data_IF_756846214082
#
_entry.id   IF_756846214082
#
_cell.length_a   1.000
_cell.length_b   1.000
_cell.length_c   1.000
_cell.angle_alpha   90.00
_cell.angle_beta   90.00
_cell.angle_gamma   90.00
#
_symmetry.space_group_name_H-M   'P 1'
#
loop_
_entity.id
_entity.type
_entity.pdbx_description
1 polymer ?
#
# COMPACT_ATOMS: atom_id res chain seq x y z
N UNK A 1 -14.45 -3.76 -3.78
CA UNK A 1 -13.40 -3.99 -2.77
C UNK A 1 -12.82 -2.81 -1.65
N UNK A 2 -13.76 -2.95 -0.23
CA UNK A 2 -13.35 -2.17 0.37
C UNK A 2 -12.51 -1.88 1.78
N UNK A 3 -10.85 -2.09 0.68
CA UNK A 3 -9.70 -2.23 1.62
C UNK A 3 -9.23 -1.19 2.37
N UNK A 4 -10.12 -0.02 2.87
CA UNK A 4 -9.68 1.19 3.78
C UNK A 4 -9.78 0.19 5.14
N UNK A 5 -8.62 0.89 5.70
CA UNK A 5 -7.74 0.49 6.85
C UNK A 5 -6.94 -1.28 7.18
N UNK A 6 -7.42 -1.55 5.87
CA UNK A 6 -6.93 -2.92 5.97
C UNK A 6 -5.55 -3.15 5.59
N UNK A 7 -4.74 -4.19 6.75
CA UNK A 7 -3.29 -3.93 6.39
C UNK A 7 -2.64 -4.68 5.05
N UNK A 8 -1.93 -4.06 4.20
CA UNK A 8 -0.98 -4.74 3.40
C UNK A 8 0.43 -4.77 3.42
N UNK A 9 0.87 -5.57 2.13
CA UNK A 9 1.94 -6.13 2.06
C UNK A 9 2.58 -5.56 1.00
N UNK A 10 3.39 -5.18 0.37
CA UNK A 10 3.67 -4.48 -0.86
C UNK A 10 4.46 -6.25 -1.91
N UNK A 11 3.60 -6.25 -3.06
CA UNK A 11 3.88 -7.55 -3.64
C UNK A 11 5.06 -6.98 -4.76
N UNK A 12 5.33 -5.79 -5.18
CA UNK A 12 6.48 -5.31 -6.32
C UNK A 12 7.11 -4.10 -5.47
N UNK A 13 8.23 -3.50 -6.07
CA UNK A 13 8.56 -2.43 -5.73
C UNK A 13 7.78 -1.18 -5.94
N UNK A 14 8.21 -0.48 -5.46
CA UNK A 14 6.55 1.11 -5.56
C UNK A 14 7.71 2.16 -5.11
N UNK A 15 8.07 2.83 -6.37
CA UNK A 15 8.87 4.50 -6.31
C UNK A 15 7.93 5.46 -6.13
N UNK A 16 7.81 6.07 -5.36
CA UNK A 16 6.67 7.69 -5.39
C UNK A 16 7.49 8.41 -4.45
N UNK A 17 7.71 9.93 -4.85
CA UNK A 17 8.02 11.17 -4.03
C UNK A 17 9.51 10.96 -4.30
N UNK A 18 10.28 10.47 -5.02
CA UNK A 18 11.84 10.14 -5.11
C UNK A 18 12.15 9.12 -3.75
N UNK A 19 10.95 8.36 -3.26
CA UNK A 19 11.55 7.10 -2.58
C UNK A 19 11.19 6.06 -2.89
N UNK A 20 11.94 4.68 -2.60
CA UNK A 20 11.15 3.11 -3.11
C UNK A 20 10.72 2.66 -2.17
N UNK A 21 10.01 2.24 -1.93
CA UNK A 21 9.32 1.18 -1.11
C UNK A 21 9.57 -0.07 -1.55
N UNK A 22 10.11 -1.01 -1.08
CA UNK A 22 10.57 -2.47 -1.34
C UNK A 22 9.43 -3.57 -1.61
N UNK A 23 9.56 -4.34 -1.81
CA UNK A 23 8.34 -5.90 -1.91
C UNK A 23 8.73 -6.28 -0.57
N UNK A 24 7.87 -6.58 0.00
CA UNK A 24 7.74 -7.38 1.35
C UNK A 24 7.41 -6.18 2.61
N UNK A 25 8.06 -4.79 2.45
CA UNK A 25 7.29 -3.98 2.87
C UNK A 25 6.00 -3.74 3.58
N UNK A 26 5.59 -3.30 4.32
CA UNK A 26 3.81 -3.36 4.87
C UNK A 26 3.21 -2.08 5.03
N UNK A 27 2.44 -1.82 5.16
CA UNK A 27 1.43 -0.27 5.40
C UNK A 27 -0.29 -0.91 5.68
N UNK A 28 -1.22 0.45 5.86
CA UNK A 28 -2.30 0.52 6.24
C UNK A 28 -2.93 1.24 4.96
N UNK A 29 -3.56 0.93 4.55
CA UNK A 29 -4.13 1.76 3.39
C UNK A 29 -5.39 2.93 3.78
N UNK A 30 -4.93 3.96 3.89
CA UNK A 30 -5.60 5.16 4.16
C UNK A 30 -6.97 5.76 3.33
N UNK A 31 -6.72 5.54 1.65
CA UNK A 31 -7.61 6.10 0.59
C UNK A 31 -7.27 5.12 -0.15
N UNK A 32 -8.79 4.53 -1.19
CA UNK A 32 -8.61 4.22 -2.48
C UNK A 32 -9.22 4.96 -3.38
N UNK A 33 -8.37 5.26 -4.54
CA UNK A 33 -8.57 6.16 -5.27
C UNK A 33 -9.49 5.82 -6.72
N UNK A 34 -9.91 6.40 -7.37
CA UNK A 34 -10.79 6.24 -9.09
C UNK A 34 -9.62 6.15 -9.61
N UNK A 35 -9.30 4.94 -10.59
CA UNK A 35 -8.24 4.43 -11.47
C UNK A 35 -7.64 3.12 -10.49
N UNK A 36 -7.72 2.58 -9.49
CA UNK A 36 -7.18 1.61 -8.89
C UNK A 36 -5.69 2.04 -8.30
N UNK A 37 -5.17 3.28 -7.50
CA UNK A 37 -4.38 3.30 -6.81
C UNK A 37 -4.53 3.65 -5.66
N UNK A 38 -3.93 3.48 -4.57
CA UNK A 38 -3.97 3.41 -3.00
C UNK A 38 -3.27 4.42 -2.58
N UNK A 39 -4.01 5.26 -1.58
CA UNK A 39 -2.81 5.93 -0.09
C UNK A 39 -2.25 4.44 0.57
N UNK A 40 -1.18 4.05 0.82
CA UNK A 40 -1.01 3.31 1.75
C UNK A 40 -0.23 4.10 2.64
N UNK A 41 0.08 3.89 3.90
CA UNK A 41 0.70 4.44 4.95
C UNK A 41 1.64 3.51 5.39
N UNK A 42 2.84 3.57 5.30
CA UNK A 42 3.75 2.66 5.28
C UNK A 42 4.07 2.18 6.81
N UNK A 43 4.61 1.16 7.17
CA UNK A 43 5.13 1.17 8.96
C UNK A 43 6.09 2.55 9.21
N UNK A 44 7.11 2.82 8.21
CA UNK A 44 8.55 3.91 8.14
C UNK A 44 7.54 4.65 8.46
N UNK A 45 6.23 5.20 8.22
CA UNK A 45 5.42 6.55 8.40
C UNK A 45 5.19 6.86 7.16
N UNK A 46 5.83 6.77 5.96
CA UNK A 46 5.83 7.23 4.97
C UNK A 46 4.50 7.11 3.70
N UNK A 47 3.71 8.11 3.24
CA UNK A 47 2.77 7.14 2.24
C UNK A 47 3.77 6.74 0.98
N UNK A 48 3.13 5.65 0.57
CA UNK A 48 3.00 4.98 -0.93
C UNK A 48 2.03 5.06 -1.55
N UNK A 49 1.81 4.90 -3.40
CA UNK A 49 0.67 5.22 -4.19
C UNK A 49 0.86 3.43 -4.79
N UNK A 50 0.49 2.49 -4.28
CA UNK A 50 1.29 1.36 -5.02
C UNK A 50 -0.21 1.53 -5.76
N UNK A 51 -0.45 0.60 -6.93
CA UNK A 51 -1.70 0.01 -7.54
C UNK A 51 -2.34 -1.35 -6.41
N UNK A 52 -3.89 -1.72 -6.59
CA UNK A 52 -4.26 -2.83 -5.88
C UNK A 52 -3.95 -4.05 -6.66
N UNK A 53 -3.18 -4.15 -7.30
CA UNK A 53 -1.99 -5.52 -7.51
C UNK A 53 -1.13 -5.45 -7.43
N UNK A 54 -0.51 -4.25 -6.68
CA UNK A 54 0.71 -4.43 -6.15
C UNK A 54 1.10 -4.63 -4.64
N UNK A 55 -0.14 -4.91 -4.25
CA UNK A 55 -0.56 -5.09 -2.64
C UNK A 55 -0.99 -6.37 -2.39
N UNK A 56 -0.63 -7.41 -1.37
CA UNK A 56 -1.51 -8.27 -0.74
C UNK A 56 -2.79 -7.90 0.46
N UNK A 57 -3.77 -7.93 0.91
CA UNK A 57 -4.49 -7.88 1.52
C UNK A 57 -3.81 -9.24 3.05
N UNK A 58 -3.36 -8.59 4.14
CA UNK A 58 -3.04 -9.44 5.18
C UNK A 58 -4.48 -9.33 6.25
N UNK A 59 -4.54 -10.58 6.29
CA UNK A 59 -5.57 -11.08 7.40
C UNK A 59 -5.79 -10.15 8.92
N UNK A 60 -6.95 -9.82 9.43
CA UNK A 60 -6.90 -8.93 10.54
C UNK A 60 -6.70 -10.38 11.62
N UNK A 61 -5.70 -9.88 12.56
CA UNK A 61 -5.72 -10.77 13.45
C UNK A 61 -6.70 -10.28 14.84
#
# INVERSE_FOLDING_TARGET
>A
MTIRNDRVELTADVEALSVRSRRGERGSVEEVHAGGYLTVRMDNGRPQFPRCDEVDVLPRT
#
